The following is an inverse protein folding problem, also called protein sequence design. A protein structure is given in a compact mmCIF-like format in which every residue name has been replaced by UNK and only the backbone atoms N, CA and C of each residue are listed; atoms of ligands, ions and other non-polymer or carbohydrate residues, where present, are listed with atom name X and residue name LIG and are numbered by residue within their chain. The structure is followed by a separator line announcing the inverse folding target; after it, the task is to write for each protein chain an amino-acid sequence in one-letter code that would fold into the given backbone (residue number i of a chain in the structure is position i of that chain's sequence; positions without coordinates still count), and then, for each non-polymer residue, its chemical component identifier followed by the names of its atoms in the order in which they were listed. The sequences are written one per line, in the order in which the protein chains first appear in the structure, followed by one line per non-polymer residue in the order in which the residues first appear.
data_IF_090709352751
#
_entry.id   IF_090709352751
#
_cell.length_a   1.000
_cell.length_b   1.000
_cell.length_c   1.000
_cell.angle_alpha   90.00
_cell.angle_beta   90.00
_cell.angle_gamma   90.00
#
_symmetry.space_group_name_H-M   'P 1'
#
loop_
_entity.id
_entity.type
_entity.pdbx_description
1 polymer ?
#
# COMPACT_ATOMS: atom_id res chain seq x y z
N UNK A 1 -1.09 -30.42 -8.41
CA UNK A 1 -0.24 -29.78 -8.05
C UNK A 1 0.35 -28.48 -8.47
N UNK A 2 1.20 -28.58 -9.93
CA UNK A 2 1.71 -27.68 -10.52
C UNK A 2 1.31 -26.00 -10.81
N UNK A 3 -0.07 -26.51 -11.07
CA UNK A 3 -0.68 -25.00 -11.03
C UNK A 3 -1.39 -24.79 -10.03
N UNK A 4 -1.66 -25.20 -9.16
CA UNK A 4 -1.96 -24.38 -7.69
C UNK A 4 -0.59 -23.63 -7.34
N UNK A 5 0.68 -24.22 -7.23
CA UNK A 5 2.13 -23.90 -6.78
C UNK A 5 2.11 -22.74 -7.76
N UNK A 6 1.65 -22.68 -8.79
CA UNK A 6 2.11 -21.75 -10.07
C UNK A 6 1.22 -20.54 -9.53
N UNK A 7 0.35 -20.72 -9.59
CA UNK A 7 -0.86 -19.83 -8.98
C UNK A 7 -0.80 -19.09 -7.50
N UNK A 8 -0.15 -19.71 -6.66
CA UNK A 8 0.40 -18.99 -5.08
C UNK A 8 1.45 -18.61 -5.31
N UNK A 9 2.69 -18.57 -6.21
CA UNK A 9 3.59 -17.73 -6.71
C UNK A 9 3.23 -17.00 -7.45
N UNK A 10 2.67 -16.42 -8.00
CA UNK A 10 1.42 -15.39 -9.08
C UNK A 10 0.87 -14.65 -7.72
N UNK A 11 0.25 -14.95 -7.14
CA UNK A 11 -0.10 -14.26 -5.78
C UNK A 11 0.67 -13.65 -5.06
N UNK A 12 1.89 -14.25 -4.31
CA UNK A 12 2.65 -13.63 -3.93
C UNK A 12 3.14 -12.56 -4.03
N UNK A 13 3.64 -12.46 -5.92
CA UNK A 13 4.59 -11.68 -6.41
C UNK A 13 3.28 -10.56 -6.51
N UNK A 14 1.91 -10.74 -6.92
CA UNK A 14 1.16 -9.68 -7.13
C UNK A 14 0.90 -8.73 -5.71
N UNK A 15 0.97 -9.14 -4.72
CA UNK A 15 0.68 -9.29 -3.15
C UNK A 15 1.87 -8.55 -2.89
N UNK A 16 2.89 -8.65 -3.28
CA UNK A 16 4.12 -8.13 -2.95
C UNK A 16 4.45 -6.78 -3.53
N UNK A 17 4.29 -6.48 -5.01
CA UNK A 17 3.86 -5.36 -5.75
C UNK A 17 3.10 -4.69 -5.59
N UNK A 18 1.89 -4.71 -5.60
CA UNK A 18 0.95 -4.22 -4.45
C UNK A 18 1.19 -3.91 -3.45
N UNK A 19 1.30 -4.82 -2.19
CA UNK A 19 2.02 -3.84 -0.95
C UNK A 19 2.84 -2.15 -1.02
N UNK A 20 3.95 -3.23 -2.01
CA UNK A 20 5.11 -2.40 -2.37
C UNK A 20 4.95 -0.78 -2.76
N UNK A 21 3.77 -0.71 -3.76
CA UNK A 21 3.41 0.37 -4.77
C UNK A 21 2.30 1.43 -3.61
N UNK A 22 1.46 0.84 -2.92
CA UNK A 22 0.48 1.08 -2.01
C UNK A 22 1.25 1.66 -0.62
N UNK A 23 2.29 1.07 -0.31
CA UNK A 23 3.11 1.74 0.76
C UNK A 23 3.68 2.78 0.47
N UNK A 24 4.41 3.26 -0.63
CA UNK A 24 4.65 4.47 -1.28
C UNK A 24 3.77 5.24 -1.56
N UNK A 25 2.72 4.81 -2.08
CA UNK A 25 1.76 6.27 -2.07
C UNK A 25 1.30 6.41 -0.33
N UNK A 26 0.96 5.52 0.53
CA UNK A 26 0.49 5.75 1.93
C UNK A 26 1.48 6.12 2.68
N UNK A 27 3.10 5.87 2.31
CA UNK A 27 4.22 6.82 2.83
C UNK A 27 3.81 8.16 2.91
N UNK A 28 4.11 8.78 1.17
CA UNK A 28 3.71 10.25 1.02
C UNK A 28 2.65 10.97 2.02
N UNK A 29 1.28 9.89 1.73
CA UNK A 29 0.35 10.66 2.40
C UNK A 29 0.29 11.08 3.83
N UNK A 30 0.60 9.80 4.57
CA UNK A 30 1.11 10.12 6.10
C UNK A 30 2.29 11.48 6.53
N UNK A 31 3.51 11.29 5.08
CA UNK A 31 4.39 12.42 5.59
C UNK A 31 3.88 13.51 5.32
N UNK A 32 2.71 14.04 4.49
CA UNK A 32 2.43 15.30 4.30
C UNK A 32 1.34 15.43 5.39
N UNK A 33 0.41 14.45 6.03
CA UNK A 33 -0.50 14.87 6.82
C UNK A 33 0.21 15.08 8.84
N UNK A 34 1.51 14.16 8.08
CA UNK A 34 2.01 14.84 9.65
C UNK A 34 2.99 15.40 9.74
N UNK A 35 3.71 16.49 8.47
CA UNK A 35 4.69 17.16 7.93
C UNK A 35 6.18 16.67 8.50
N UNK A 36 5.88 15.29 8.34
CA UNK A 36 7.37 14.79 7.85
C UNK A 36 7.45 13.78 8.91
N UNK A 37 6.79 14.00 9.94
CA UNK A 37 7.00 13.43 11.51
C UNK A 37 6.64 12.24 11.09
N UNK A 38 5.75 11.28 10.55
CA UNK A 38 5.78 10.03 9.87
C UNK A 38 5.24 9.60 8.75
N UNK A 39 5.37 8.27 8.40
CA UNK A 39 6.37 7.35 8.72
C UNK A 39 7.37 7.46 9.09
N UNK A 40 8.17 6.73 10.41
CA UNK A 40 9.42 6.87 10.77
C UNK A 40 10.17 5.73 9.65
N UNK A 41 11.50 6.12 9.72
CA UNK A 41 12.18 4.86 9.25
C UNK A 41 12.41 3.64 9.23
N UNK A 42 12.40 2.58 8.24
CA UNK A 42 11.87 1.19 8.25
C UNK A 42 12.89 0.50 9.38
N UNK A 43 12.62 0.05 10.77
CA UNK A 43 13.32 -0.66 11.66
C UNK A 43 13.40 -1.88 11.67
N UNK A 44 13.22 -2.74 10.25
CA UNK A 44 12.98 -4.23 10.32
C UNK A 44 11.54 -5.00 10.58
N UNK A 45 11.91 -6.35 10.94
CA UNK A 45 10.47 -6.64 10.72
C UNK A 45 9.43 -6.57 12.24
N UNK A 46 10.16 -6.08 13.17
CA UNK A 46 9.40 -5.26 14.49
C UNK A 46 8.46 -3.77 13.84
N UNK A 47 8.37 -3.48 12.52
CA UNK A 47 7.35 -2.63 12.24
C UNK A 47 6.65 -3.05 11.34
N UNK A 48 6.51 -4.15 11.14
CA UNK A 48 5.45 -5.24 10.08
C UNK A 48 3.86 -4.55 10.19
N UNK A 49 3.58 -4.03 11.55
CA UNK A 49 2.08 -3.49 11.46
C UNK A 49 2.43 -1.90 11.14
N UNK A 50 2.92 -0.96 11.52
CA UNK A 50 3.41 0.17 10.19
C UNK A 50 3.29 0.17 9.31
N UNK A 51 4.44 -1.05 8.86
CA UNK A 51 4.63 -1.04 6.93
C UNK A 51 2.99 -1.85 6.08
N UNK A 52 2.24 -2.40 7.22
CA UNK A 52 0.65 -2.56 6.81
C UNK A 52 -0.11 -1.48 6.65
N UNK A 53 0.25 -0.61 8.16
CA UNK A 53 -1.09 0.68 8.08
C UNK A 53 -0.55 1.56 7.41
N UNK A 54 0.90 2.35 6.74
CA UNK A 54 1.29 2.72 5.53
C UNK A 54 0.08 2.49 4.37
N UNK A 55 0.85 0.88 4.34
CA UNK A 55 0.13 0.44 2.72
C UNK A 55 -1.45 0.66 2.74
N UNK A 56 -2.07 0.12 3.48
CA UNK A 56 -3.87 0.38 3.96
C UNK A 56 -4.29 1.82 3.53
N UNK A 57 -2.95 2.81 4.18
CA UNK A 57 -3.39 4.12 3.94
C UNK A 57 -3.49 4.44 2.11
N UNK A 58 -2.32 3.98 1.25
CA UNK A 58 -2.10 4.15 0.21
C UNK A 58 -3.34 3.56 -0.59
N UNK A 59 -3.56 2.38 -0.35
CA UNK A 59 -4.74 1.58 -0.88
C UNK A 59 -5.89 2.37 -0.38
N UNK A 60 -6.28 3.07 0.86
CA UNK A 60 -7.47 3.62 0.84
C UNK A 60 -7.59 5.14 0.08
N UNK A 61 -6.29 5.66 0.30
CA UNK A 61 -5.92 7.35 -0.93
C UNK A 61 -6.63 6.54 -2.19
N UNK A 62 -6.15 5.67 -2.60
CA UNK A 62 -5.60 5.03 -4.18
C UNK A 62 -7.21 5.13 -4.85
N UNK A 63 -8.12 4.36 -3.55
CA UNK A 63 -9.67 4.69 -4.07
C UNK A 63 -10.41 5.07 -4.11
N UNK A 64 -10.26 6.30 -3.17
CA UNK A 64 -10.43 7.59 -2.79
C UNK A 64 -10.67 8.34 -4.15
N UNK A 65 -9.14 8.51 -4.61
CA UNK A 65 -9.00 9.10 -5.84
C UNK A 65 -9.69 8.90 -6.97
N UNK A 66 -9.72 7.16 -7.06
CA UNK A 66 -10.61 6.83 -8.48
C UNK A 66 -12.30 7.29 -8.37
N UNK A 67 -12.44 6.97 -7.11
CA UNK A 67 -13.83 7.23 -6.57
C UNK A 67 -14.59 9.06 -6.77
N UNK A 68 -13.03 9.38 -6.63
CA UNK A 68 -13.68 11.00 -6.65
C UNK A 68 -13.47 11.39 -8.17
N UNK A 69 -12.70 10.70 -8.39
CA UNK A 69 -12.15 11.29 -10.27
C UNK A 69 -13.55 10.51 -11.05
N UNK A 70 -14.29 9.42 -11.00
CA UNK A 70 -15.59 8.99 -11.42
C UNK A 70 -16.34 9.75 -10.95
N UNK A 71 -16.79 10.26 -9.81
CA UNK A 71 -17.75 11.34 -9.12
C UNK A 71 -18.05 12.60 -9.94
N UNK A 72 -16.74 13.37 -10.20
CA UNK A 72 -16.13 14.46 -10.79
C UNK A 72 -16.30 14.64 -12.44
N UNK A 73 -15.74 13.37 -13.31
CA UNK A 73 -16.52 13.30 -14.35
C UNK A 73 -17.29 12.80 -15.16
N UNK A 74 -18.43 12.40 -14.18
CA UNK A 74 -19.61 11.92 -14.22
C UNK A 74 -20.67 13.48 -14.47
#
# INVERSE_FOLDING_TARGET
MAELLLGAIGWIFVELIVSTVFYGIGWVVISIVTFGKHPGPWRGLENLVGVQLVAFVGLLTTVVTIASYFTFVR
#
